data_IF_606475257326
#
_entry.id   IF_606475257326
#
_cell.length_a   1.000
_cell.length_b   1.000
_cell.length_c   1.000
_cell.angle_alpha   90.00
_cell.angle_beta   90.00
_cell.angle_gamma   90.00
#
_symmetry.space_group_name_H-M   'P 1'
#
loop_
_entity.id
_entity.type
_entity.pdbx_description
1 polymer ?
#
# COMPACT_ATOMS: atom_id res chain seq x y z
N UNK A 1 -9.29 -25.00 -30.49
CA UNK A 1 -8.62 -23.60 -30.65
C UNK A 1 -8.28 -23.66 -28.26
N UNK A 2 -7.64 -23.83 -28.61
CA UNK A 2 -7.01 -24.14 -26.58
C UNK A 2 -7.45 -22.40 -26.11
N UNK A 3 -8.48 -22.65 -25.50
CA UNK A 3 -8.52 -21.10 -24.48
C UNK A 3 -7.32 -20.78 -23.94
N UNK A 4 -6.82 -19.69 -24.05
CA UNK A 4 -5.63 -19.26 -23.38
C UNK A 4 -5.92 -18.59 -21.99
N UNK A 5 -5.55 -19.61 -20.93
CA UNK A 5 -6.02 -19.51 -19.24
C UNK A 5 -4.74 -18.09 -18.94
N UNK A 6 -5.09 -16.88 -19.40
CA UNK A 6 -4.44 -15.60 -18.64
C UNK A 6 -4.39 -15.53 -17.00
N UNK A 7 -3.64 -16.42 -16.54
CA UNK A 7 -3.47 -15.91 -15.16
C UNK A 7 -3.55 -14.70 -14.78
N UNK A 8 -4.40 -13.91 -14.23
CA UNK A 8 -4.14 -12.75 -13.48
C UNK A 8 -4.13 -12.87 -11.95
N UNK A 9 -3.07 -11.89 -11.70
CA UNK A 9 -2.35 -11.85 -10.15
C UNK A 9 -2.89 -10.65 -9.48
N UNK A 10 -3.76 -10.70 -8.31
CA UNK A 10 -3.83 -9.45 -7.48
C UNK A 10 -2.72 -9.17 -6.30
N UNK A 11 -2.12 -7.76 -6.14
CA UNK A 11 -1.18 -7.37 -5.31
C UNK A 11 -2.54 -6.63 -4.42
N UNK A 12 -2.25 -7.00 -3.23
CA UNK A 12 -3.18 -6.39 -2.27
C UNK A 12 -2.32 -5.85 -0.83
N UNK A 13 -2.88 -4.95 -0.27
CA UNK A 13 -3.02 -4.68 1.19
C UNK A 13 -3.72 -5.63 1.67
N UNK A 14 -3.36 -6.42 3.10
CA UNK A 14 -3.51 -7.22 4.29
C UNK A 14 -3.99 -6.03 5.02
N UNK A 15 -5.28 -5.84 5.77
CA UNK A 15 -5.83 -5.07 6.89
C UNK A 15 -6.50 -6.38 7.79
N UNK A 16 -5.52 -5.58 8.97
CA UNK A 16 -5.99 -7.02 10.37
C UNK A 16 -7.10 -5.99 11.34
N UNK A 17 -7.99 -5.23 10.45
CA UNK A 17 -8.65 -4.65 11.87
C UNK A 17 -10.14 -4.62 11.07
N UNK A 18 -10.88 -5.53 12.07
CA UNK A 18 -12.28 -5.70 12.04
C UNK A 18 -12.84 -6.53 10.97
N UNK A 19 -12.41 -6.35 9.31
CA UNK A 19 -13.59 -6.90 8.42
C UNK A 19 -12.72 -7.85 7.39
N UNK A 20 -11.71 -8.32 7.59
CA UNK A 20 -10.94 -9.41 6.66
C UNK A 20 -10.43 -8.51 5.36
N UNK A 21 -10.22 -7.63 5.11
CA UNK A 21 -10.57 -6.67 4.15
C UNK A 21 -9.47 -6.83 3.45
N UNK A 22 -9.32 -7.03 2.17
CA UNK A 22 -8.34 -6.89 0.63
C UNK A 22 -8.34 -5.36 0.21
N UNK A 23 -7.51 -4.50 0.52
CA UNK A 23 -7.66 -3.68 -0.25
C UNK A 23 -6.85 -3.69 -1.67
N UNK A 24 -7.34 -3.84 -2.82
CA UNK A 24 -6.50 -4.29 -4.40
C UNK A 24 -5.44 -2.94 -4.64
N UNK A 25 -4.18 -3.52 -4.81
CA UNK A 25 -3.44 -2.37 -5.24
C UNK A 25 -3.43 -2.41 -7.11
N UNK A 26 -2.68 -3.36 -6.74
CA UNK A 26 -2.31 -3.52 -8.54
C UNK A 26 -2.92 -5.10 -9.35
N UNK A 27 -3.37 -5.61 -10.49
CA UNK A 27 -3.15 -6.39 -11.30
C UNK A 27 -2.41 -6.61 -11.95
N UNK A 28 -1.92 -8.02 -12.32
CA UNK A 28 -0.13 -8.26 -13.17
C UNK A 28 -0.86 -9.29 -14.35
N UNK A 29 -0.39 -9.96 -15.49
CA UNK A 29 -0.46 -11.19 -15.85
C UNK A 29 0.59 -12.03 -15.41
N UNK A 30 1.38 -11.92 -14.29
CA UNK A 30 2.15 -13.09 -14.20
C UNK A 30 2.43 -13.16 -12.55
N UNK A 31 2.56 -14.14 -12.20
CA UNK A 31 3.55 -13.99 -10.70
C UNK A 31 4.40 -13.15 -10.55
N UNK A 32 5.65 -13.52 -11.68
CA UNK A 32 6.57 -12.60 -11.50
C UNK A 32 6.87 -11.39 -11.40
N UNK A 33 6.01 -10.92 -12.48
CA UNK A 33 5.31 -9.43 -12.26
C UNK A 33 4.88 -9.11 -10.90
N UNK A 34 3.94 -10.00 -10.40
CA UNK A 34 3.21 -9.29 -8.92
C UNK A 34 4.06 -9.57 -7.61
N UNK A 35 4.95 -10.42 -8.32
CA UNK A 35 6.35 -10.84 -6.81
C UNK A 35 7.26 -9.29 -6.61
N UNK A 36 7.53 -8.74 -8.16
CA UNK A 36 8.56 -7.92 -8.22
C UNK A 36 7.74 -6.79 -7.92
N UNK A 37 6.32 -6.06 -8.00
CA UNK A 37 5.33 -5.25 -7.68
C UNK A 37 5.38 -4.97 -6.53
N UNK A 38 5.01 -6.33 -5.74
CA UNK A 38 4.98 -6.30 -4.03
C UNK A 38 6.35 -5.85 -3.57
N UNK A 39 7.71 -6.18 -3.91
CA UNK A 39 8.56 -6.10 -3.59
C UNK A 39 9.38 -4.52 -3.32
N UNK A 40 8.43 -3.86 -4.49
CA UNK A 40 8.79 -2.00 -4.78
C UNK A 40 7.75 -1.39 -4.12
N UNK A 41 6.96 -2.21 -3.33
CA UNK A 41 5.94 -1.52 -2.48
C UNK A 41 6.32 -1.44 -1.06
N UNK A 42 6.84 -2.61 -1.24
CA UNK A 42 7.33 -2.86 0.40
C UNK A 42 8.37 -2.24 1.19
N UNK A 43 9.69 -1.96 -0.26
CA UNK A 43 10.68 -1.13 0.02
C UNK A 43 10.21 0.44 0.41
N UNK A 44 9.40 1.16 -1.20
CA UNK A 44 8.38 2.04 -0.55
C UNK A 44 7.90 2.47 0.80
N UNK A 45 7.32 1.54 1.13
CA UNK A 45 6.84 1.02 2.89
C UNK A 45 8.30 1.61 4.11
N UNK A 46 9.24 0.91 3.67
CA UNK A 46 9.98 0.96 4.69
C UNK A 46 11.15 2.51 4.59
N UNK A 47 11.21 2.90 3.13
CA UNK A 47 11.35 4.27 3.02
C UNK A 47 10.68 5.15 3.48
N UNK A 48 8.85 5.19 3.28
CA UNK A 48 8.27 5.61 4.24
C UNK A 48 8.45 5.64 5.32
N UNK A 49 8.24 5.23 6.58
CA UNK A 49 8.42 4.11 7.78
C UNK A 49 9.95 5.58 7.71
N UNK A 50 11.37 5.04 7.46
CA UNK A 50 12.34 5.74 7.86
C UNK A 50 12.31 6.95 7.79
N UNK A 51 11.74 7.49 7.00
CA UNK A 51 10.81 9.20 6.79
C UNK A 51 10.09 9.47 7.87
N UNK A 52 9.01 8.96 8.10
CA UNK A 52 8.70 9.18 9.36
C UNK A 52 8.73 8.86 10.81
N UNK A 53 9.86 7.95 11.05
CA UNK A 53 10.44 7.48 12.39
C UNK A 53 11.39 9.09 12.87
N UNK A 54 11.72 9.94 11.79
CA UNK A 54 13.00 11.13 11.84
C UNK A 54 11.90 11.79 11.63
N UNK A 55 10.58 12.03 11.69
CA UNK A 55 9.48 13.33 12.35
C UNK A 55 8.93 12.91 13.77
N UNK A 56 9.18 14.61 13.75
CA UNK A 56 8.01 14.33 15.45
C UNK A 56 6.91 13.90 15.46
N UNK A 57 6.54 12.80 16.18
CA UNK A 57 5.64 12.11 16.68
C UNK A 57 4.08 13.26 16.65
N UNK A 58 2.91 13.23 16.32
CA UNK A 58 2.01 13.89 16.50
C UNK A 58 0.99 13.31 18.10
N UNK A 59 1.75 12.03 18.08
CA UNK A 59 1.07 11.51 19.41
C UNK A 59 1.93 11.98 20.61
N UNK A 60 3.39 12.45 20.32
CA UNK A 60 3.62 12.91 21.79
C UNK A 60 3.06 13.16 22.83
N UNK A 61 3.26 12.60 24.04
CA UNK A 61 2.34 13.30 25.66
C UNK A 61 3.11 14.80 25.71
N UNK A 62 2.05 15.66 26.16
CA UNK A 62 2.28 17.05 27.04
C UNK A 62 2.72 18.22 25.48
N UNK A 63 2.55 17.39 24.15
CA UNK A 63 2.36 19.24 23.17
C UNK A 63 0.94 19.52 23.05
N UNK A 64 0.81 20.91 22.46
CA UNK A 64 -0.31 21.12 22.27
C UNK A 64 -0.95 21.17 21.59
N UNK A 65 -2.43 21.33 21.09
CA UNK A 65 -3.37 20.89 20.35
C UNK A 65 -2.86 21.19 18.84
N UNK A 66 -1.87 22.72 18.51
CA UNK A 66 -1.37 23.43 17.44
C UNK A 66 -0.21 23.21 17.35
N UNK A 67 0.63 22.35 18.19
CA UNK A 67 1.54 21.32 17.90
C UNK A 67 1.48 20.03 17.28
N UNK A 68 0.23 19.27 17.96
CA UNK A 68 -0.41 17.96 17.49
C UNK A 68 -0.70 18.43 15.62
N UNK A 69 -1.44 19.67 15.60
CA UNK A 69 -1.78 19.34 13.87
C UNK A 69 -0.54 20.11 13.32
N UNK A 70 0.25 20.42 13.50
CA UNK A 70 1.36 21.11 12.32
C UNK A 70 2.28 19.57 12.70
N UNK A 71 2.61 18.93 13.03
CA UNK A 71 3.39 17.36 13.39
C UNK A 71 2.65 16.71 12.51
N UNK A 72 1.08 16.48 12.83
CA UNK A 72 0.07 15.39 11.67
C UNK A 72 0.19 16.30 10.04
N UNK A 73 -0.42 17.46 10.26
CA UNK A 73 0.19 18.29 8.79
C UNK A 73 1.61 17.78 7.96
N UNK A 74 2.19 18.03 9.02
CA UNK A 74 3.67 17.86 8.31
C UNK A 74 3.93 16.54 7.48
N UNK A 75 3.06 15.51 8.75
CA UNK A 75 3.12 13.76 7.90
C UNK A 75 2.36 13.66 6.97
N UNK A 76 1.69 14.33 6.98
CA UNK A 76 0.52 13.87 5.78
C UNK A 76 1.09 15.00 4.54
N UNK A 77 1.33 16.13 4.63
CA UNK A 77 2.23 16.42 3.52
C UNK A 77 3.14 15.58 2.78
N UNK A 78 4.10 15.13 3.75
CA UNK A 78 5.24 14.14 3.01
C UNK A 78 4.92 13.01 2.55
N UNK A 79 3.59 12.25 3.08
CA UNK A 79 2.91 10.83 2.23
C UNK A 79 2.17 11.42 0.82
N UNK A 80 1.34 12.57 1.05
CA UNK A 80 0.72 12.65 -0.13
C UNK A 80 2.02 13.35 -1.19
N UNK A 81 2.85 14.00 -1.15
CA UNK A 81 3.95 14.05 -1.99
C UNK A 81 5.05 12.92 -2.14
N UNK A 82 4.65 11.79 -1.42
CA UNK A 82 5.13 10.45 -1.70
C UNK A 82 5.25 10.22 -3.03
N UNK A 83 5.77 9.31 -3.91
CA UNK A 83 5.84 9.15 -5.44
C UNK A 83 5.90 7.53 -5.10
N UNK A 84 4.46 6.99 -4.68
CA UNK A 84 4.28 5.71 -4.41
C UNK A 84 4.66 4.34 -6.08
N UNK A 85 5.24 3.95 -6.46
CA UNK A 85 5.50 2.39 -6.89
C UNK A 85 4.22 2.36 -7.96
N UNK A 86 4.03 2.12 -8.79
CA UNK A 86 2.59 1.46 -9.68
C UNK A 86 1.89 2.62 -9.30
N UNK A 87 1.99 3.63 -9.54
CA UNK A 87 1.22 4.83 -9.41
C UNK A 87 0.02 4.89 -8.67
N UNK A 88 0.49 4.14 -7.57
CA UNK A 88 -0.02 3.52 -6.30
C UNK A 88 -1.20 5.03 -5.36
N UNK A 89 -2.37 5.21 -5.67
CA UNK A 89 -2.68 6.18 -4.31
C UNK A 89 -2.81 5.92 -3.19
N UNK A 90 -2.33 6.81 -2.14
CA UNK A 90 -2.83 6.11 -0.85
C UNK A 90 -3.25 7.58 -0.19
N UNK A 91 -4.32 7.18 0.40
CA UNK A 91 -5.21 7.87 1.69
C UNK A 91 -4.63 7.52 2.99
N UNK A 92 -3.73 8.65 3.42
CA UNK A 92 -3.08 7.43 4.34
C UNK A 92 -3.86 8.29 6.07
N UNK A 93 -3.93 6.97 6.64
CA UNK A 93 -4.48 6.84 8.47
C UNK A 93 -3.60 5.58 8.77
N UNK A 94 -3.27 4.26 8.20
CA UNK A 94 -2.46 3.10 8.65
C UNK A 94 -1.25 2.68 7.47
N UNK A 95 -0.10 2.68 8.13
CA UNK A 95 1.34 2.57 7.85
C UNK A 95 2.04 1.48 7.78
N UNK A 96 1.58 0.31 8.86
CA UNK A 96 1.85 -1.28 8.99
C UNK A 96 0.73 -1.51 8.64
N UNK A 97 1.63 -2.33 7.11
CA UNK A 97 0.09 -3.03 6.38
C UNK A 97 1.10 -4.15 5.69
N UNK A 98 0.35 -5.03 5.35
CA UNK A 98 1.15 -6.46 4.85
C UNK A 98 0.80 -6.40 3.55
N UNK A 99 1.85 -6.21 2.11
CA UNK A 99 1.65 -6.40 1.00
C UNK A 99 1.54 -8.13 0.22
N UNK A 100 0.34 -8.99 -0.16
CA UNK A 100 0.16 -9.98 -0.59
C UNK A 100 -0.20 -9.97 -2.01
N UNK A 101 0.08 -11.56 -2.05
CA UNK A 101 -0.25 -11.57 -3.65
C UNK A 101 -1.28 -12.83 -3.93
N UNK A 102 -2.44 -12.79 -4.59
CA UNK A 102 -3.07 -13.67 -4.87
C UNK A 102 -3.34 -14.43 -5.93
N UNK A 103 -3.59 -15.37 -6.57
CA UNK A 103 -4.26 -16.06 -8.08
C UNK A 103 -5.63 -15.39 -7.96
N UNK A 104 -5.58 -14.98 -9.22
CA UNK A 104 -7.43 -14.25 -8.91
C UNK A 104 -8.13 -15.55 -10.04
N UNK A 105 -9.13 -16.43 -10.07
CA UNK A 105 -9.37 -17.98 -10.68
C UNK A 105 -10.46 -17.84 -11.75
N UNK A 106 -10.86 -16.31 -11.93
CA UNK A 106 -11.91 -16.21 -13.07
C UNK A 106 -11.43 -15.28 -14.15
N UNK A 107 -9.96 -14.89 -14.27
CA UNK A 107 -9.35 -14.26 -15.51
C UNK A 107 -9.96 -14.83 -16.29
N UNK A 108 -10.65 -15.17 -17.10
CA UNK A 108 -11.35 -15.55 -18.36
C UNK A 108 -11.53 -14.76 -19.39
N UNK A 109 -11.62 -14.54 -20.61
CA UNK A 109 -12.13 -13.41 -21.40
C UNK A 109 -13.39 -13.44 -21.35
N UNK A 110 -14.29 -12.47 -21.13
CA UNK A 110 -15.53 -11.96 -21.80
C UNK A 110 -15.58 -12.03 -23.06
N UNK A 111 -16.54 -13.22 -23.71
CA UNK A 111 -17.14 -13.14 -25.03
C UNK A 111 -16.85 -11.70 -25.69
#
# INVERSE_FOLDING_TARGET
>A
MSKKQHAAWLVYEEREVYDGGMVPLLVTETKALADQAKADIERAIEQVRGRLNRMPDPDEQGISDEEWTARFEARSNMLERFRWPHRIKRDTWAWDFAVRVMRLPFATEAR
#
